data_IF_636650036898
#
_entry.id   IF_636650036898
#
_cell.length_a   1.000
_cell.length_b   1.000
_cell.length_c   1.000
_cell.angle_alpha   90.00
_cell.angle_beta   90.00
_cell.angle_gamma   90.00
#
_symmetry.space_group_name_H-M   'P 1'
#
loop_
_entity.id
_entity.type
_entity.pdbx_description
1 polymer ?
#
# COMPACT_ATOMS: atom_id res chain seq x y z
N UNK A 1 24.80 -25.41 18.74
CA UNK A 1 24.43 -24.41 19.37
C UNK A 1 23.05 -23.39 18.54
N UNK A 2 22.01 -23.78 19.34
CA UNK A 2 21.13 -23.35 18.51
C UNK A 2 20.55 -22.40 19.28
N UNK A 3 20.40 -20.89 17.71
CA UNK A 3 19.91 -19.80 17.78
C UNK A 3 18.26 -19.51 18.59
N UNK A 4 17.91 -18.23 19.37
CA UNK A 4 17.02 -18.08 20.01
C UNK A 4 15.30 -18.00 18.94
N UNK A 5 15.67 -18.46 18.01
CA UNK A 5 15.04 -18.05 16.38
C UNK A 5 13.85 -19.14 16.58
N UNK A 6 13.77 -20.10 17.05
CA UNK A 6 13.08 -21.46 16.76
C UNK A 6 11.93 -21.85 17.51
N UNK A 7 11.86 -20.62 18.65
CA UNK A 7 10.76 -21.13 20.14
C UNK A 7 9.70 -19.92 19.76
N UNK A 8 9.60 -19.30 18.87
CA UNK A 8 8.41 -17.85 18.82
C UNK A 8 7.67 -18.07 17.59
N UNK A 9 8.44 -18.64 16.49
CA UNK A 9 7.79 -18.89 15.34
C UNK A 9 6.98 -20.37 15.33
N UNK A 10 6.88 -20.92 16.47
CA UNK A 10 6.43 -22.33 16.71
C UNK A 10 5.00 -22.16 17.44
N UNK A 11 4.70 -20.66 18.06
CA UNK A 11 3.87 -20.41 18.68
C UNK A 11 2.46 -19.90 17.62
N UNK A 12 3.19 -19.52 16.77
CA UNK A 12 2.74 -18.74 15.88
C UNK A 12 1.82 -19.39 14.76
N UNK A 13 2.42 -20.54 14.29
CA UNK A 13 2.00 -21.56 13.30
C UNK A 13 1.18 -22.58 13.99
N UNK A 14 1.09 -22.57 15.69
CA UNK A 14 -0.39 -23.27 15.91
C UNK A 14 -1.87 -23.02 16.25
N UNK A 15 -1.81 -21.25 15.80
CA UNK A 15 -2.70 -20.69 15.58
C UNK A 15 -3.40 -20.55 14.17
N UNK A 16 -2.27 -20.09 12.70
CA UNK A 16 -2.97 -19.93 12.12
C UNK A 16 -3.48 -21.29 11.54
N UNK A 17 -3.24 -22.40 11.82
CA UNK A 17 -3.69 -23.88 10.76
C UNK A 17 -4.91 -24.30 11.31
N UNK A 18 -5.25 -23.69 12.19
CA UNK A 18 -6.99 -23.81 12.12
C UNK A 18 -8.27 -23.57 11.58
N UNK A 19 -8.04 -22.39 10.19
CA UNK A 19 -8.84 -22.10 9.85
C UNK A 19 -8.60 -23.05 8.10
N UNK A 20 -9.34 -23.96 8.16
CA UNK A 20 -9.23 -24.85 6.96
C UNK A 20 -10.47 -25.44 7.14
N UNK A 21 -11.82 -24.89 6.00
CA UNK A 21 -13.16 -25.94 6.09
C UNK A 21 -12.93 -27.31 5.96
N UNK A 22 -13.59 -27.93 6.29
CA UNK A 22 -13.24 -29.48 5.96
C UNK A 22 -14.86 -29.78 5.22
N UNK A 23 -14.65 -29.98 4.36
CA UNK A 23 -16.04 -30.68 3.39
C UNK A 23 -15.95 -32.44 3.28
N UNK A 24 -17.43 -32.50 3.25
CA UNK A 24 -17.61 -33.81 4.37
C UNK A 24 -17.68 -34.82 3.02
N UNK A 25 -16.76 -35.75 3.42
CA UNK A 25 -16.67 -37.17 2.68
C UNK A 25 -16.47 -37.97 2.97
N UNK A 26 -16.97 -39.05 3.89
CA UNK A 26 -17.14 -40.69 4.18
C UNK A 26 -16.71 -41.97 3.11
N UNK A 27 -15.23 -42.76 3.54
CA UNK A 27 -16.38 -43.94 3.33
C UNK A 27 -16.09 -44.78 4.46
N UNK A 28 -16.55 -45.96 4.48
CA UNK A 28 -16.64 -47.26 5.27
C UNK A 28 -15.12 -48.40 5.76
N UNK A 29 -15.50 -48.31 6.88
CA UNK A 29 -15.10 -49.86 7.65
C UNK A 29 -14.19 -51.10 6.63
N UNK A 30 -13.12 -51.40 7.19
CA UNK A 30 -13.17 -52.63 7.61
C UNK A 30 -11.67 -53.45 8.31
N UNK A 31 -12.19 -53.77 9.75
CA UNK A 31 -11.35 -54.64 10.40
C UNK A 31 -9.95 -55.38 9.74
N UNK A 32 -8.80 -55.26 10.76
CA UNK A 32 -8.77 -56.02 12.50
C UNK A 32 -7.32 -56.29 12.47
N UNK A 33 -7.51 -56.47 13.96
CA UNK A 33 -6.37 -57.36 15.43
C UNK A 33 -4.98 -57.41 15.04
N UNK A 34 -4.03 -57.55 15.80
CA UNK A 34 -3.97 -58.33 17.09
C UNK A 34 -3.37 -57.66 18.50
N UNK A 35 -3.32 -57.63 19.95
CA UNK A 35 -2.69 -57.69 20.70
C UNK A 35 -1.24 -58.21 21.14
N UNK A 36 -0.24 -57.84 21.55
CA UNK A 36 0.59 -58.68 22.58
C UNK A 36 1.28 -57.54 23.89
N UNK A 37 1.34 -57.77 25.10
CA UNK A 37 1.80 -56.91 26.03
C UNK A 37 2.67 -58.15 26.95
N UNK A 38 3.79 -58.09 27.98
CA UNK A 38 3.76 -56.65 28.39
C UNK A 38 5.56 -56.76 28.76
N UNK A 39 6.29 -55.46 28.91
CA UNK A 39 7.61 -55.29 29.80
C UNK A 39 7.13 -53.91 30.62
N UNK A 40 8.40 -54.02 31.81
CA UNK A 40 7.98 -52.92 32.25
C UNK A 40 8.74 -51.67 32.47
N UNK A 41 7.75 -51.05 33.04
CA UNK A 41 7.99 -48.87 32.85
C UNK A 41 9.00 -48.44 33.68
N UNK A 42 9.32 -47.18 32.67
CA UNK A 42 10.46 -46.38 32.92
C UNK A 42 9.68 -45.08 32.78
N UNK A 43 9.92 -43.81 33.32
CA UNK A 43 8.74 -42.56 33.94
C UNK A 43 8.31 -41.66 32.33
N UNK A 44 7.60 -40.98 32.29
CA UNK A 44 7.37 -40.39 31.45
C UNK A 44 7.36 -38.67 31.24
N UNK A 45 8.39 -38.06 30.42
CA UNK A 45 9.06 -36.52 30.80
C UNK A 45 7.65 -35.85 30.97
N UNK A 46 7.39 -34.50 31.50
CA UNK A 46 6.12 -33.70 32.06
C UNK A 46 5.24 -33.53 30.61
N UNK A 47 3.99 -33.74 31.02
CA UNK A 47 3.34 -32.73 30.11
C UNK A 47 2.99 -31.98 29.62
N UNK A 48 2.90 -31.14 28.98
CA UNK A 48 3.03 -29.14 28.53
C UNK A 48 1.53 -29.12 29.02
N UNK A 49 1.04 -28.21 29.87
CA UNK A 49 -0.26 -27.80 30.55
C UNK A 49 -1.34 -27.10 29.13
N UNK A 50 -2.12 -28.29 29.27
CA UNK A 50 -3.12 -27.80 28.05
C UNK A 50 -3.81 -26.64 28.67
N UNK A 51 -3.60 -25.79 27.95
CA UNK A 51 -4.72 -24.38 28.15
C UNK A 51 -6.09 -24.71 27.63
N UNK A 52 -6.96 -24.62 28.24
CA UNK A 52 -8.41 -25.14 27.91
C UNK A 52 -8.97 -23.95 27.17
N UNK A 53 -9.81 -24.70 26.10
CA UNK A 53 -10.39 -24.18 25.01
C UNK A 53 -11.25 -22.85 26.02
N UNK A 54 -11.10 -21.30 25.34
CA UNK A 54 -12.11 -20.43 25.74
C UNK A 54 -12.88 -20.80 25.33
N UNK A 55 -13.79 -20.88 26.25
CA UNK A 55 -15.45 -20.68 26.47
C UNK A 55 -15.76 -19.85 25.70
N UNK A 56 -16.49 -20.00 24.05
CA UNK A 56 -17.55 -19.10 24.16
C UNK A 56 -18.54 -18.85 25.02
N UNK A 57 -18.82 -17.86 26.07
CA UNK A 57 -19.93 -17.66 26.61
C UNK A 57 -20.92 -17.06 26.27
N UNK A 58 -22.00 -17.24 25.80
CA UNK A 58 -23.44 -16.64 25.44
C UNK A 58 -23.54 -15.82 26.51
N UNK A 59 -23.46 -14.91 26.17
CA UNK A 59 -23.59 -13.52 27.47
C UNK A 59 -25.12 -12.60 26.06
N UNK A 60 -26.06 -12.80 26.41
CA UNK A 60 -26.69 -11.79 26.36
C UNK A 60 -26.29 -10.17 27.09
N UNK A 61 -25.38 -9.39 25.48
CA UNK A 61 -25.54 -7.56 25.98
C UNK A 61 -25.54 -7.07 25.08
N UNK A 62 -26.00 -6.04 24.98
CA UNK A 62 -26.50 -5.17 24.05
C UNK A 62 -25.49 -4.77 22.96
N UNK A 63 -25.80 -5.10 21.95
CA UNK A 63 -24.65 -4.51 20.54
C UNK A 63 -24.81 -2.87 20.54
N UNK A 64 -23.27 -2.51 21.46
CA UNK A 64 -22.68 -1.49 20.75
C UNK A 64 -21.51 -2.00 19.21
N UNK A 65 -21.92 -2.51 18.18
CA UNK A 65 -20.50 -2.73 17.17
C UNK A 65 -20.05 -1.67 17.73
N UNK A 66 -18.93 -1.53 17.79
CA UNK A 66 -17.76 -1.22 17.67
C UNK A 66 -17.51 -0.84 16.06
N UNK A 67 -17.83 -0.07 15.17
CA UNK A 67 -17.83 0.15 13.67
C UNK A 67 -16.29 0.50 13.26
N UNK A 68 -15.93 -0.93 12.53
CA UNK A 68 -14.73 -0.81 11.99
C UNK A 68 -14.28 0.39 11.08
N UNK A 69 -13.02 0.84 11.15
CA UNK A 69 -12.09 1.90 10.09
C UNK A 69 -13.11 2.12 9.10
N UNK A 70 -13.35 3.12 8.90
CA UNK A 70 -14.23 3.39 7.58
C UNK A 70 -13.30 3.49 6.22
N UNK A 71 -13.83 2.76 5.18
CA UNK A 71 -13.53 2.51 3.80
C UNK A 71 -12.31 3.92 3.42
N UNK A 72 -13.50 4.90 3.69
CA UNK A 72 -13.42 6.15 2.99
C UNK A 72 -12.83 7.16 3.86
N UNK A 73 -11.87 7.59 3.65
CA UNK A 73 -11.44 9.01 4.32
C UNK A 73 -10.98 10.46 3.41
N UNK A 74 -11.27 11.30 3.45
CA UNK A 74 -11.04 12.84 3.35
C UNK A 74 -10.23 13.23 3.20
N UNK A 75 -9.17 13.13 2.43
CA UNK A 75 -7.49 14.26 2.53
C UNK A 75 -7.99 15.89 2.42
N UNK A 76 -7.41 16.86 3.34
CA UNK A 76 -7.94 18.16 3.18
C UNK A 76 -7.53 19.13 3.96
N UNK A 77 -6.79 20.17 2.79
CA UNK A 77 -5.89 21.40 2.90
C UNK A 77 -6.83 22.62 2.78
N UNK A 78 -6.35 23.70 3.30
CA UNK A 78 -6.95 24.82 2.85
C UNK A 78 -8.14 24.96 1.91
N UNK A 79 -8.79 24.65 2.62
CA UNK A 79 -10.00 24.32 1.62
C UNK A 79 -10.29 23.50 0.40
N UNK A 80 -9.04 22.99 -0.19
CA UNK A 80 -9.06 21.68 -0.45
C UNK A 80 -9.93 20.39 0.27
N UNK A 81 -10.31 19.78 -0.91
CA UNK A 81 -10.56 18.46 -0.08
C UNK A 81 -10.89 17.22 -1.47
N UNK A 82 -10.74 15.79 -1.10
CA UNK A 82 -10.92 14.71 -1.74
C UNK A 82 -11.23 13.54 -0.92
N UNK A 83 -12.67 13.17 -1.12
CA UNK A 83 -12.49 11.70 -0.17
C UNK A 83 -12.00 10.41 -1.19
N UNK A 84 -11.03 9.82 -0.84
CA UNK A 84 -10.50 8.52 -1.65
C UNK A 84 -10.86 7.15 -0.51
N UNK A 85 -10.74 6.04 -1.39
CA UNK A 85 -10.45 4.88 -0.43
C UNK A 85 -9.30 4.56 0.12
N UNK A 86 -9.12 4.54 1.55
CA UNK A 86 -8.06 4.39 2.92
C UNK A 86 -6.75 3.29 1.92
N UNK A 87 -7.29 2.18 1.13
CA UNK A 87 -6.64 1.39 0.18
C UNK A 87 -6.56 1.38 -1.22
N UNK A 88 -5.44 2.23 -1.77
CA UNK A 88 -5.16 2.28 -3.20
C UNK A 88 -4.94 1.07 -3.75
N UNK A 89 -5.78 1.51 -4.99
CA UNK A 89 -4.92 0.46 -6.12
C UNK A 89 -3.74 1.32 -6.97
N UNK A 90 -2.40 1.17 -6.26
CA UNK A 90 -1.22 1.33 -7.20
C UNK A 90 -1.82 0.78 -8.48
N UNK A 91 -1.12 1.53 -9.73
CA UNK A 91 -0.91 0.95 -11.10
C UNK A 91 0.95 1.00 -11.29
N UNK A 92 1.57 0.72 -10.81
CA UNK A 92 3.09 0.85 -11.00
C UNK A 92 3.27 0.05 -11.76
N UNK A 93 2.97 -1.22 -11.91
CA UNK A 93 3.13 -2.18 -12.72
C UNK A 93 2.61 -1.83 -14.39
N UNK A 94 2.37 -1.56 -14.77
CA UNK A 94 1.73 -1.37 -15.54
C UNK A 94 2.45 -0.12 -16.61
N UNK A 95 3.97 0.01 -15.93
CA UNK A 95 5.11 0.72 -16.38
C UNK A 95 6.13 -0.26 -16.99
N UNK A 96 5.61 -1.33 -17.69
CA UNK A 96 6.23 -2.40 -18.92
C UNK A 96 7.32 -2.96 -17.85
N UNK A 97 7.45 -2.98 -16.57
CA UNK A 97 9.13 -4.07 -16.04
C UNK A 97 8.19 -5.05 -15.69
N UNK A 98 7.15 -5.61 -15.68
CA UNK A 98 6.11 -6.69 -15.68
C UNK A 98 5.73 -7.31 -16.29
N UNK A 99 5.90 -7.12 -17.52
CA UNK A 99 5.67 -8.03 -18.57
C UNK A 99 4.54 -7.01 -19.40
N UNK A 100 3.80 -8.32 -20.65
CA UNK A 100 2.54 -7.48 -21.23
C UNK A 100 1.28 -7.15 -20.39
N UNK A 101 0.83 -6.28 -21.08
CA UNK A 101 -0.71 -6.14 -20.79
C UNK A 101 -1.57 -5.84 -21.67
N UNK A 102 -2.86 -6.98 -21.08
CA UNK A 102 -3.62 -7.12 -21.91
C UNK A 102 -4.65 -6.02 -21.35
N UNK A 103 -4.86 -5.29 -22.43
CA UNK A 103 -5.93 -4.04 -21.92
C UNK A 103 -7.31 -3.51 -21.07
N UNK A 104 -8.10 -4.98 -22.21
CA UNK A 104 -9.73 -5.32 -21.60
C UNK A 104 -9.31 -6.09 -20.38
N UNK A 105 -8.55 -7.03 -19.91
CA UNK A 105 -8.31 -8.05 -18.88
C UNK A 105 -7.66 -6.80 -17.63
N UNK A 106 -7.06 -5.75 -18.07
CA UNK A 106 -6.85 -4.96 -16.99
C UNK A 106 -7.77 -3.72 -16.61
N UNK A 107 -8.56 -3.57 -17.95
CA UNK A 107 -9.79 -2.86 -17.47
C UNK A 107 -11.13 -3.70 -16.56
N UNK A 108 -11.26 -4.94 -16.98
CA UNK A 108 -11.92 -5.61 -16.52
C UNK A 108 -11.80 -6.07 -14.71
N UNK A 109 -10.39 -6.02 -14.67
CA UNK A 109 -9.84 -5.70 -12.83
C UNK A 109 -10.00 -4.84 -12.55
N UNK A 110 -9.45 -3.35 -13.08
CA UNK A 110 -10.20 -2.31 -12.30
C UNK A 110 -11.97 -2.10 -12.03
N UNK A 111 -12.81 -2.62 -13.04
CA UNK A 111 -14.00 -2.34 -12.28
C UNK A 111 -13.97 -3.42 -11.43
N UNK A 112 -13.80 -4.55 -11.30
CA UNK A 112 -13.72 -5.86 -10.28
C UNK A 112 -13.37 -4.82 -8.73
N UNK A 113 -12.37 -3.95 -9.09
CA UNK A 113 -12.05 -3.49 -7.59
C UNK A 113 -12.88 -2.23 -7.39
N UNK A 114 -13.40 -1.84 -7.94
CA UNK A 114 -14.70 -0.69 -8.22
C UNK A 114 -15.59 -0.99 -7.46
N UNK A 115 -16.22 -2.03 -8.02
CA UNK A 115 -17.50 -2.84 -7.85
C UNK A 115 -16.83 -3.63 -6.52
N UNK A 116 -15.92 -3.73 -6.01
CA UNK A 116 -16.08 -3.95 -4.35
C UNK A 116 -15.31 -3.05 -3.38
N UNK A 117 -15.34 -1.84 -3.65
CA UNK A 117 -15.50 -0.55 -2.92
C UNK A 117 -13.79 0.10 -2.68
N UNK A 118 -12.74 -0.68 -3.67
CA UNK A 118 -11.56 -0.35 -3.97
C UNK A 118 -11.50 0.80 -4.83
N UNK A 119 -12.11 1.52 -4.44
CA UNK A 119 -12.47 2.53 -5.56
C UNK A 119 -11.27 3.81 -6.26
N UNK A 120 -10.23 4.04 -5.50
CA UNK A 120 -8.97 4.73 -5.52
C UNK A 120 -8.01 4.20 -6.51
N UNK A 121 -7.55 4.85 -7.24
CA UNK A 121 -6.48 4.02 -8.75
C UNK A 121 -5.55 5.38 -8.46
N UNK A 122 -4.45 4.73 -8.44
CA UNK A 122 -3.22 5.73 -8.21
C UNK A 122 -2.38 5.29 -9.15
N UNK A 123 -1.61 6.03 -10.25
CA UNK A 123 -1.05 6.48 -11.30
C UNK A 123 0.18 7.43 -11.38
N UNK A 124 0.65 7.31 -12.57
CA UNK A 124 1.52 8.75 -13.06
C UNK A 124 1.83 8.90 -14.69
N UNK A 125 2.07 9.70 -15.15
CA UNK A 125 2.51 10.87 -16.29
C UNK A 125 3.45 9.05 -17.15
N UNK A 126 4.47 8.83 -16.98
CA UNK A 126 5.04 7.64 -16.79
C UNK A 126 5.09 6.37 -16.76
N UNK A 127 3.82 5.54 -16.28
CA UNK A 127 3.70 4.28 -15.63
C UNK A 127 3.27 3.34 -16.92
N UNK A 128 3.81 4.02 -18.21
CA UNK A 128 3.53 3.18 -19.21
C UNK A 128 1.96 3.74 -19.99
N UNK A 129 0.77 2.29 -19.94
CA UNK A 129 -0.61 2.94 -20.83
C UNK A 129 -0.94 3.13 -19.05
N UNK A 130 -0.72 3.30 -18.24
CA UNK A 130 -1.62 3.85 -17.06
C UNK A 130 -2.39 4.42 -17.03
N UNK A 131 -2.24 5.83 -17.31
CA UNK A 131 -3.55 6.99 -17.23
C UNK A 131 -4.78 6.85 -18.95
N UNK A 132 -4.33 6.01 -19.55
CA UNK A 132 -5.27 5.49 -20.85
C UNK A 132 -5.75 4.05 -20.32
N UNK A 133 -5.52 3.62 -19.75
CA UNK A 133 -6.27 2.24 -18.94
C UNK A 133 -7.23 2.92 -18.27
N UNK A 134 -6.63 3.50 -17.06
CA UNK A 134 -8.00 4.61 -16.31
C UNK A 134 -9.51 5.14 -17.31
N UNK A 135 -8.40 5.74 -18.54
CA UNK A 135 -9.45 7.09 -19.18
C UNK A 135 -10.20 5.41 -20.04
N UNK A 136 -9.92 4.55 -20.59
CA UNK A 136 -10.56 3.00 -21.16
C UNK A 136 -11.41 2.88 -19.63
N UNK A 137 -10.97 2.27 -18.46
CA UNK A 137 -12.10 2.33 -16.86
C UNK A 137 -13.35 3.46 -17.04
N UNK A 138 -13.16 4.58 -17.11
CA UNK A 138 -14.19 5.47 -16.98
C UNK A 138 -14.78 5.80 -17.71
N UNK A 139 -14.57 5.26 -19.25
CA UNK A 139 -15.78 4.66 -20.48
C UNK A 139 -16.54 3.97 -20.09
N UNK A 140 -16.01 2.70 -19.51
CA UNK A 140 -16.75 1.91 -19.37
C UNK A 140 -17.79 2.25 -18.46
N UNK A 141 -17.03 2.46 -16.88
CA UNK A 141 -18.71 2.63 -15.67
C UNK A 141 -19.31 3.74 -16.23
N UNK A 142 -19.03 4.48 -17.38
CA UNK A 142 -20.17 6.00 -18.10
C UNK A 142 -20.78 4.99 -18.64
N UNK A 143 -20.75 3.63 -19.43
CA UNK A 143 -21.59 2.75 -20.31
C UNK A 143 -22.30 1.90 -19.54
N UNK A 144 -21.72 1.45 -18.53
CA UNK A 144 -21.91 0.18 -17.72
C UNK A 144 -22.68 0.07 -16.26
N UNK A 145 -22.77 1.27 -15.39
CA UNK A 145 -22.84 2.13 -14.34
C UNK A 145 -23.76 2.64 -14.13
N UNK A 146 -24.39 3.12 -13.23
CA UNK A 146 -25.42 4.35 -12.89
C UNK A 146 -24.30 5.64 -12.63
N UNK A 147 -24.52 6.68 -13.16
CA UNK A 147 -24.46 8.05 -12.96
C UNK A 147 -22.70 7.91 -11.89
N UNK A 148 -23.89 8.50 -10.96
CA UNK A 148 -23.47 8.09 -9.33
C UNK A 148 -22.23 7.34 -9.07
N UNK A 149 -21.80 6.21 -9.59
CA UNK A 149 -20.75 5.63 -9.23
C UNK A 149 -19.58 6.19 -9.60
N UNK A 150 -19.40 7.02 -11.20
CA UNK A 150 -18.21 7.70 -11.28
C UNK A 150 -17.84 8.49 -10.56
N UNK A 151 -18.82 9.23 -9.35
CA UNK A 151 -18.52 9.88 -8.27
C UNK A 151 -17.68 9.50 -7.26
N UNK A 152 -18.02 7.65 -7.23
CA UNK A 152 -17.09 7.31 -6.20
C UNK A 152 -15.43 6.78 -6.53
N UNK A 153 -15.52 6.81 -7.95
CA UNK A 153 -14.06 6.65 -8.22
C UNK A 153 -13.31 7.75 -8.92
N UNK A 154 -11.71 7.30 -7.58
CA UNK A 154 -11.19 8.37 -7.79
C UNK A 154 -9.51 8.11 -8.29
N UNK A 155 -9.61 9.25 -9.34
CA UNK A 155 -8.02 8.63 -10.21
C UNK A 155 -6.87 9.71 -9.64
N UNK A 156 -5.75 9.58 -9.28
CA UNK A 156 -4.81 10.06 -8.34
C UNK A 156 -3.38 9.76 -9.13
N UNK A 157 -3.19 10.73 -10.41
CA UNK A 157 -2.40 10.82 -11.47
C UNK A 157 -0.98 11.72 -10.71
N UNK A 158 0.69 11.04 -11.07
CA UNK A 158 1.56 11.57 -11.04
C UNK A 158 2.08 12.88 -11.99
N UNK A 159 2.34 13.69 -11.77
CA UNK A 159 3.16 14.50 -13.17
C UNK A 159 4.46 14.27 -12.47
N UNK A 160 5.80 14.20 -12.97
CA UNK A 160 6.96 13.88 -12.75
C UNK A 160 8.34 14.29 -13.68
N UNK A 161 7.94 16.06 -14.17
CA UNK A 161 8.87 16.57 -15.28
C UNK A 161 10.41 16.68 -14.92
N UNK A 162 10.95 16.48 -15.78
CA UNK A 162 12.59 17.14 -15.92
C UNK A 162 12.79 18.88 -15.25
N UNK A 163 13.94 19.02 -14.77
CA UNK A 163 13.99 20.02 -14.01
C UNK A 163 14.46 21.10 -14.82
N UNK A 164 13.43 21.48 -16.23
CA UNK A 164 13.77 22.55 -16.94
C UNK A 164 12.66 23.86 -16.22
N UNK A 165 12.52 24.94 -17.28
CA UNK A 165 12.30 25.89 -16.69
C UNK A 165 10.29 25.73 -16.90
N UNK A 166 9.82 25.82 -15.99
CA UNK A 166 8.79 25.51 -15.51
C UNK A 166 8.00 26.49 -16.13
N UNK A 167 7.61 26.86 -17.32
CA UNK A 167 6.42 28.18 -17.65
C UNK A 167 5.48 27.72 -17.49
N UNK A 168 4.22 28.22 -17.27
CA UNK A 168 3.18 28.37 -16.98
C UNK A 168 2.33 27.28 -18.70
N UNK A 169 2.74 27.20 -19.64
CA UNK A 169 2.16 26.11 -21.24
C UNK A 169 2.62 25.08 -20.88
N UNK A 170 4.28 24.91 -20.64
CA UNK A 170 4.15 23.60 -20.21
C UNK A 170 3.98 22.92 -18.90
N UNK A 171 4.00 23.56 -18.09
CA UNK A 171 2.83 22.65 -16.62
C UNK A 171 1.14 22.44 -17.21
N UNK A 172 0.86 23.46 -18.06
CA UNK A 172 -0.83 22.92 -18.73
C UNK A 172 -0.40 22.03 -19.61
N UNK A 173 0.48 22.08 -20.75
CA UNK A 173 0.67 21.13 -22.12
C UNK A 173 0.60 20.23 -21.42
N UNK A 174 1.60 19.26 -20.28
CA UNK A 174 1.93 18.38 -19.30
C UNK A 174 0.12 17.58 -18.79
N UNK A 175 -0.34 18.73 -18.05
CA UNK A 175 -1.86 18.56 -17.23
C UNK A 175 -2.62 18.21 -18.37
N UNK A 176 -2.67 18.66 -19.31
CA UNK A 176 -3.91 18.65 -20.46
C UNK A 176 -3.59 17.34 -21.35
N UNK A 177 -2.29 16.63 -21.27
CA UNK A 177 -2.11 15.40 -21.73
C UNK A 177 -2.49 13.94 -20.79
N UNK A 178 -1.82 14.29 -19.95
CA UNK A 178 -3.09 13.33 -18.56
C UNK A 178 -4.36 13.83 -18.24
N UNK A 179 -4.96 14.70 -18.27
CA UNK A 179 -6.54 15.21 -18.67
C UNK A 179 -7.05 14.07 -20.00
N UNK A 180 -6.37 13.96 -21.40
CA UNK A 180 -6.75 13.91 -22.21
C UNK A 180 -6.59 12.24 -22.46
N UNK A 181 -5.34 11.60 -21.71
CA UNK A 181 -5.38 10.22 -21.66
C UNK A 181 -6.61 9.31 -20.83
N UNK A 182 -6.13 10.04 -19.32
CA UNK A 182 -7.43 9.39 -18.97
C UNK A 182 -8.82 10.04 -18.77
N UNK A 183 -9.02 10.30 -20.03
CA UNK A 183 -10.16 10.66 -20.85
C UNK A 183 -11.31 11.83 -19.38
N UNK A 184 -10.81 12.65 -18.81
CA UNK A 184 -11.59 13.32 -17.24
C UNK A 184 -11.38 14.90 -18.39
N UNK A 185 -12.43 15.54 -17.38
CA UNK A 185 -12.24 16.92 -17.78
C UNK A 185 -11.66 17.86 -16.49
N UNK A 186 -11.39 16.99 -15.53
CA UNK A 186 -10.50 17.47 -14.09
C UNK A 186 -9.49 16.12 -13.43
N UNK A 187 -8.30 16.62 -13.35
CA UNK A 187 -8.00 15.35 -12.35
C UNK A 187 -8.43 15.49 -11.11
N UNK A 188 -9.21 14.34 -10.43
CA UNK A 188 -9.14 14.38 -8.84
C UNK A 188 -8.07 14.67 -7.98
N UNK A 189 -6.85 13.89 -8.32
CA UNK A 189 -5.48 14.35 -7.13
C UNK A 189 -4.52 14.55 -8.53
N UNK A 190 -3.52 15.54 -8.66
CA UNK A 190 -2.58 15.84 -9.12
C UNK A 190 -1.30 15.67 -7.96
N UNK A 191 -0.31 14.75 -8.29
CA UNK A 191 0.65 14.47 -7.28
C UNK A 191 2.11 14.77 -7.90
N UNK A 192 2.64 15.80 -7.52
CA UNK A 192 3.73 16.64 -8.54
C UNK A 192 4.55 15.59 -7.52
N UNK A 193 5.78 15.67 -8.52
CA UNK A 193 7.52 15.24 -7.91
C UNK A 193 8.23 16.05 -8.55
N UNK A 194 9.07 16.52 -7.99
CA UNK A 194 10.89 17.08 -8.22
C UNK A 194 11.74 16.64 -7.86
N UNK A 195 12.96 16.14 -9.21
CA UNK A 195 13.89 15.58 -9.09
C UNK A 195 15.29 16.47 -8.21
N UNK A 196 15.35 17.59 -8.52
CA UNK A 196 16.07 18.44 -7.72
C UNK A 196 16.06 19.44 -7.27
N UNK A 197 16.21 19.37 -5.91
CA UNK A 197 16.11 20.40 -5.07
C UNK A 197 16.73 22.01 -4.90
N UNK A 198 18.26 21.52 -5.19
CA UNK A 198 18.98 22.77 -5.59
C UNK A 198 18.28 23.70 -6.80
N UNK A 199 17.64 23.12 -7.66
CA UNK A 199 16.64 23.79 -8.44
C UNK A 199 15.35 24.09 -7.96
N UNK A 200 14.73 25.63 -7.59
CA UNK A 200 13.71 26.01 -6.88
C UNK A 200 12.58 25.98 -8.33
N UNK A 201 12.78 25.56 -8.94
CA UNK A 201 11.39 25.60 -10.52
C UNK A 201 10.27 24.64 -9.75
N UNK A 202 10.30 24.03 -9.25
CA UNK A 202 9.12 23.29 -8.28
C UNK A 202 8.63 24.43 -7.70
N UNK A 203 8.33 25.68 -7.25
CA UNK A 203 7.53 26.64 -6.75
C UNK A 203 7.18 27.07 -7.94
N UNK A 204 7.75 27.26 -8.74
CA UNK A 204 7.07 28.09 -10.08
C UNK A 204 5.60 26.95 -10.67
N UNK A 205 6.22 25.33 -10.45
CA UNK A 205 5.48 24.51 -11.01
C UNK A 205 4.22 24.47 -10.28
N UNK A 206 4.61 24.21 -8.64
CA UNK A 206 3.50 24.55 -8.09
C UNK A 206 2.82 25.74 -7.78
N UNK A 207 2.83 26.76 -8.07
CA UNK A 207 2.26 28.13 -8.62
C UNK A 207 1.09 27.93 -9.87
N UNK A 208 1.98 27.36 -10.64
CA UNK A 208 1.17 27.33 -12.04
C UNK A 208 0.25 26.05 -11.62
N UNK A 209 0.21 25.02 -11.29
CA UNK A 209 -0.20 24.11 -10.85
C UNK A 209 -1.75 24.84 -9.85
N UNK A 210 -1.40 24.93 -9.42
CA UNK A 210 -2.79 25.98 -7.99
C UNK A 210 -3.36 26.86 -8.92
N UNK A 211 -2.78 27.64 -10.31
CA UNK A 211 -3.58 28.69 -10.79
C UNK A 211 -4.58 27.50 -12.00
N UNK A 212 -4.05 26.34 -12.07
CA UNK A 212 -4.47 25.23 -13.10
C UNK A 212 -5.80 24.60 -12.01
N UNK A 213 -5.99 24.45 -10.73
CA UNK A 213 -6.85 24.23 -10.06
C UNK A 213 -8.14 25.13 -9.94
N UNK A 214 -7.97 26.32 -10.04
CA UNK A 214 -8.42 27.97 -9.83
C UNK A 214 -9.31 27.27 -11.46
N UNK A 215 -8.54 27.33 -11.99
CA UNK A 215 -9.19 26.70 -13.97
C UNK A 215 -10.18 25.62 -13.99
N UNK A 216 -10.27 24.30 -12.40
CA UNK A 216 -11.47 23.47 -12.85
C UNK A 216 -10.50 22.44 -13.57
N UNK A 217 -9.12 22.26 -13.78
CA UNK A 217 -8.61 21.46 -14.28
C UNK A 217 -7.92 20.44 -13.44
N UNK A 218 -7.53 20.65 -12.42
CA UNK A 218 -7.52 20.23 -11.12
C UNK A 218 -8.17 20.03 -10.09
N UNK A 219 -8.43 19.08 -9.42
CA UNK A 219 -9.71 19.62 -8.50
C UNK A 219 -8.70 19.52 -6.93
N UNK A 220 -7.78 18.31 -7.06
CA UNK A 220 -6.89 18.50 -5.54
C UNK A 220 -5.47 18.78 -5.80
N UNK A 221 -4.50 19.54 -5.25
CA UNK A 221 -3.06 19.66 -5.22
C UNK A 221 -2.45 18.68 -4.27
N UNK A 222 -1.64 17.30 -4.70
CA UNK A 222 -0.67 17.09 -3.51
C UNK A 222 0.85 16.70 -4.33
N UNK A 223 1.92 16.24 -3.45
CA UNK A 223 3.37 16.12 -3.75
C UNK A 223 3.56 14.46 -3.18
N UNK A 224 4.55 13.89 -4.02
CA UNK A 224 4.63 12.86 -3.82
C UNK A 224 6.39 12.70 -4.14
N UNK A 225 7.29 11.91 -3.12
CA UNK A 225 8.69 11.99 -2.23
C UNK A 225 9.36 13.52 -2.31
N UNK A 226 8.48 14.13 -1.53
CA UNK A 226 8.93 15.68 -0.99
C UNK A 226 9.56 15.21 0.49
N UNK A 227 10.66 15.84 0.27
CA UNK A 227 11.25 15.59 1.89
C UNK A 227 10.27 16.56 2.88
N UNK A 228 10.56 16.67 4.03
CA UNK A 228 10.05 17.94 5.48
C UNK A 228 10.53 19.28 4.88
N UNK A 229 11.69 19.50 4.63
CA UNK A 229 11.71 20.83 4.62
C UNK A 229 11.01 21.46 3.76
N UNK A 230 11.02 20.58 2.36
CA UNK A 230 10.58 21.50 1.57
C UNK A 230 9.43 21.02 1.17
N UNK A 231 8.11 20.17 1.80
CA UNK A 231 6.74 20.54 2.07
C UNK A 231 6.94 21.65 3.04
N UNK A 232 7.31 22.22 4.05
CA UNK A 232 7.20 22.94 4.84
C UNK A 232 7.35 24.21 4.22
N UNK A 233 8.34 25.05 3.11
CA UNK A 233 8.74 25.53 2.37
C UNK A 233 7.28 25.95 1.31
N UNK A 234 7.03 24.70 0.86
CA UNK A 234 5.44 24.51 0.27
C UNK A 234 4.69 25.12 0.82
N UNK A 235 4.28 25.01 2.12
CA UNK A 235 2.79 25.44 2.56
C UNK A 235 3.30 26.86 3.27
N UNK A 236 4.43 27.40 3.54
CA UNK A 236 4.62 28.61 3.91
C UNK A 236 4.52 29.42 2.52
N UNK A 237 4.92 29.03 1.57
CA UNK A 237 3.95 29.60 0.07
C UNK A 237 2.80 29.45 0.00
N UNK A 238 2.39 29.20 0.26
CA UNK A 238 0.13 29.43 0.14
C UNK A 238 0.09 28.01 -0.86
N UNK A 239 0.54 27.26 -1.27
CA UNK A 239 0.06 25.94 -2.01
C UNK A 239 -0.82 24.85 -1.02
N UNK A 240 -1.91 25.12 -1.53
CA UNK A 240 -3.09 24.08 -0.63
C UNK A 240 -2.64 22.24 -1.03
N UNK A 241 -1.56 21.80 -0.28
CA UNK A 241 -1.24 20.74 -0.72
C UNK A 241 -2.47 19.91 0.34
N UNK A 242 -2.95 18.61 -0.61
CA UNK A 242 -3.52 18.28 0.54
C UNK A 242 -2.66 16.65 1.10
N UNK A 243 -1.91 16.51 0.56
CA UNK A 243 -1.47 15.25 0.84
C UNK A 243 0.19 14.77 0.30
N UNK A 244 1.22 14.49 0.79
CA UNK A 244 2.56 14.19 0.32
C UNK A 244 2.33 12.18 -0.03
N UNK A 245 2.31 11.81 -1.22
CA UNK A 245 2.64 10.43 -0.63
C UNK A 245 4.30 10.13 -1.03
N UNK A 246 5.08 9.34 -0.10
CA UNK A 246 5.84 8.82 0.85
C UNK A 246 6.25 7.36 0.87
N UNK A 247 7.44 6.97 1.05
CA UNK A 247 7.71 5.96 1.07
C UNK A 247 8.10 5.29 2.85
N UNK A 248 6.85 4.46 3.52
CA UNK A 248 6.54 4.18 4.45
C UNK A 248 6.30 2.39 4.72
N UNK A 249 7.22 1.54 5.71
CA UNK A 249 7.02 0.46 5.86
C UNK A 249 7.19 -0.14 7.71
N UNK A 250 6.97 -1.17 8.07
CA UNK A 250 7.84 -1.54 9.03
C UNK A 250 9.55 -1.50 9.44
N UNK A 251 9.73 -1.23 7.87
CA UNK A 251 11.21 -0.96 8.08
C UNK A 251 12.23 0.48 7.40
N UNK A 252 10.92 0.82 7.00
CA UNK A 252 11.04 2.39 6.27
C UNK A 252 10.00 3.49 7.55
N UNK A 253 10.89 3.86 8.55
CA UNK A 253 9.91 4.40 9.44
C UNK A 253 10.33 5.59 9.37
N UNK A 254 10.82 6.61 8.15
CA UNK A 254 11.58 7.56 8.07
C UNK A 254 9.83 8.71 8.05
N UNK A 255 9.36 8.65 7.42
CA UNK A 255 7.93 9.01 7.84
C UNK A 255 7.22 9.81 8.86
N UNK A 256 7.64 8.57 9.67
CA UNK A 256 6.89 9.00 11.06
C UNK A 256 8.37 9.73 12.21
N UNK A 257 8.83 10.51 11.82
CA UNK A 257 9.85 11.09 12.31
C UNK A 257 9.37 12.69 12.40
N UNK A 258 10.37 13.62 11.61
CA UNK A 258 9.86 15.12 11.54
C UNK A 258 8.56 15.03 10.56
N UNK A 259 8.70 14.44 9.35
CA UNK A 259 7.46 14.18 8.53
C UNK A 259 5.88 14.20 9.29
N UNK A 260 5.93 12.84 10.25
CA UNK A 260 4.42 12.84 10.38
C UNK A 260 4.04 14.20 11.41
N UNK A 261 5.33 15.24 12.19
CA UNK A 261 4.78 15.88 12.93
C UNK A 261 4.23 17.16 12.16
N UNK A 262 5.24 17.80 10.74
CA UNK A 262 4.21 18.54 10.10
C UNK A 262 3.22 17.95 9.62
N UNK A 263 3.04 17.13 9.30
CA UNK A 263 1.93 16.53 8.80
C UNK A 263 0.46 16.87 9.85
N UNK A 264 0.96 16.32 10.96
CA UNK A 264 -0.58 17.23 12.07
C UNK A 264 -0.61 18.41 12.32
N UNK A 265 0.44 19.14 12.22
CA UNK A 265 0.30 20.80 12.45
C UNK A 265 -0.32 21.24 11.36
N UNK A 266 0.33 20.36 9.90
CA UNK A 266 0.07 21.40 8.68
C UNK A 266 -1.64 20.62 8.17
N UNK A 267 -2.19 19.69 8.80
CA UNK A 267 -3.20 18.75 8.00
C UNK A 267 -2.98 18.16 6.97
N UNK A 268 -1.86 18.34 6.26
CA UNK A 268 -1.24 17.74 5.13
C UNK A 268 -1.50 16.18 5.79
N UNK A 269 -1.63 14.85 5.01
CA UNK A 269 -1.96 13.90 5.71
C UNK A 269 -0.93 12.99 4.40
N UNK A 270 -0.42 11.58 4.66
CA UNK A 270 0.26 10.97 4.01
C UNK A 270 -0.29 9.64 3.26
N UNK A 271 0.05 9.85 2.03
CA UNK A 271 -0.46 8.29 0.98
C UNK A 271 1.06 7.71 1.20
N UNK A 272 0.95 6.40 1.30
CA UNK A 272 2.28 5.36 1.76
C UNK A 272 2.91 4.89 -0.07
N UNK A 273 3.46 4.49 -0.43
CA UNK A 273 3.64 3.22 -1.08
C UNK A 273 5.05 2.32 -0.80
N UNK A 274 4.93 1.22 -1.48
CA UNK A 274 5.26 0.14 -1.20
C UNK A 274 5.22 -1.21 0.06
N UNK A 275 4.09 -1.17 0.85
CA UNK A 275 4.10 -2.14 2.05
C UNK A 275 4.19 -3.02 2.47
N UNK A 276 4.45 -3.86 1.46
CA UNK A 276 5.09 -4.89 1.69
C UNK A 276 6.22 -5.29 1.13
N UNK A 277 6.76 -4.52 1.39
CA UNK A 277 8.50 -4.50 0.02
C UNK A 277 8.22 -4.86 -0.49
N UNK A 278 7.29 -4.51 -1.86
CA UNK A 278 7.45 -5.17 -3.06
C UNK A 278 6.91 -6.37 -3.24
N UNK A 279 6.93 -7.12 -1.92
CA UNK A 279 6.31 -8.41 -1.84
C UNK A 279 7.14 -9.13 -0.66
N UNK A 280 8.43 -8.88 -0.11
CA UNK A 280 9.22 -9.33 0.38
C UNK A 280 8.58 -9.97 1.74
N UNK A 281 7.87 -8.88 2.67
CA UNK A 281 7.10 -9.16 3.57
C UNK A 281 5.83 -9.93 3.40
N UNK A 282 5.93 -11.11 2.39
CA UNK A 282 5.19 -12.11 2.27
C UNK A 282 5.65 -13.47 2.65
N UNK A 283 4.88 -14.36 2.68
CA UNK A 283 5.05 -15.77 3.57
C UNK A 283 6.43 -16.74 2.48
N UNK A 284 6.50 -16.09 1.13
CA UNK A 284 6.96 -16.32 -0.10
C UNK A 284 8.49 -16.36 0.70
N UNK A 285 8.93 -15.26 1.63
CA UNK A 285 10.61 -14.76 1.74
C UNK A 285 10.53 -15.83 2.81
N UNK A 286 9.67 -15.72 4.14
CA UNK A 286 9.83 -16.10 5.11
C UNK A 286 10.79 -17.33 5.30
N UNK A 287 11.66 -17.43 6.86
CA UNK A 287 12.54 -18.44 7.01
C UNK A 287 13.60 -18.72 5.40
N UNK A 288 13.64 -17.77 4.76
CA UNK A 288 14.97 -17.21 3.24
C UNK A 288 16.30 -17.30 4.19
N UNK A 289 16.93 -18.11 4.17
CA UNK A 289 18.86 -17.37 4.29
C UNK A 289 18.75 -17.09 3.59
N UNK A 290 19.27 -15.75 3.74
CA UNK A 290 20.00 -14.30 3.14
C UNK A 290 21.62 -13.88 3.25
N UNK A 291 21.74 -15.22 4.32
CA UNK A 291 23.42 -15.63 4.40
C UNK A 291 24.13 -16.87 3.32
N UNK A 292 23.09 -17.42 2.52
CA UNK A 292 23.72 -18.06 1.45
C UNK A 292 23.29 -17.09 -0.03
N UNK A 293 23.89 -17.31 -0.96
CA UNK A 293 23.90 -16.57 -2.45
C UNK A 293 21.74 -16.82 -2.43
N UNK A 294 21.20 -16.15 -2.45
CA UNK A 294 20.06 -15.48 -2.39
C UNK A 294 19.12 -16.88 -2.53
N UNK A 295 19.06 -17.65 -1.67
CA UNK A 295 18.56 -19.22 -2.26
C UNK A 295 16.78 -19.21 -2.22
N UNK A 296 16.21 -17.12 -2.19
CA UNK A 296 14.27 -17.06 -2.47
C UNK A 296 13.67 -17.05 -3.32
N UNK A 297 13.48 -16.47 -3.92
CA UNK A 297 12.72 -16.69 -5.40
C UNK A 297 13.18 -15.37 -6.11
N UNK A 298 13.45 -15.40 -7.51
CA UNK A 298 14.25 -14.38 -8.25
C UNK A 298 13.45 -13.33 -7.90
N UNK A 299 14.48 -12.15 -7.89
CA UNK A 299 14.08 -10.74 -7.49
C UNK A 299 13.99 -10.10 -8.65
N UNK A 300 13.54 -10.20 -10.18
CA UNK A 300 12.93 -9.90 -11.24
C UNK A 300 12.56 -8.80 -11.72
N UNK A 301 11.10 -8.33 -10.55
CA UNK A 301 10.36 -7.43 -11.28
C UNK A 301 11.26 -5.60 -10.43
N UNK A 302 10.91 -4.31 -10.80
CA UNK A 302 11.22 -3.56 -10.72
C UNK A 302 11.27 -2.86 -8.86
N UNK A 303 9.95 -3.56 -8.56
CA UNK A 303 9.39 -3.48 -7.43
C UNK A 303 10.10 -4.38 -6.60
N UNK A 304 11.14 -5.53 -6.63
CA UNK A 304 12.15 -6.29 -6.27
C UNK A 304 13.27 -6.00 -6.07
N UNK A 305 13.56 -5.65 -7.24
CA UNK A 305 15.07 -4.73 -7.71
C UNK A 305 15.60 -3.87 -6.85
N UNK A 306 14.44 -2.91 -6.48
CA UNK A 306 14.84 -1.82 -6.20
C UNK A 306 15.47 -2.11 -4.78
N UNK A 307 15.30 -3.56 -3.85
CA UNK A 307 15.50 -3.78 -2.87
C UNK A 307 17.29 -5.02 -2.96
N UNK A 308 17.79 -4.83 -4.12
CA UNK A 308 18.74 -5.14 -4.34
C UNK A 308 20.26 -4.01 -4.57
N UNK A 309 19.90 -2.91 -4.10
CA UNK A 309 19.95 -1.73 -3.93
C UNK A 309 19.88 -1.51 -2.11
N UNK A 310 20.95 -1.02 -1.68
CA UNK A 310 21.22 -1.30 0.10
C UNK A 310 20.33 0.06 0.62
N UNK A 311 18.95 0.49 -0.05
CA UNK A 311 17.93 1.08 0.24
C UNK A 311 16.72 1.04 -0.31
N UNK A 312 15.90 1.55 0.13
CA UNK A 312 14.33 1.43 -0.21
C UNK A 312 13.37 0.54 0.32
N UNK A 313 12.25 1.14 0.84
CA UNK A 313 11.11 0.01 1.78
C UNK A 313 9.75 1.49 1.49
N UNK A 314 8.24 0.69 1.73
CA UNK A 314 7.82 1.51 1.36
C UNK A 314 5.59 0.96 1.56
N UNK A 315 4.69 1.59 2.11
CA UNK A 315 3.20 1.43 1.33
C UNK A 315 2.07 1.62 0.95
N UNK A 316 1.93 1.00 -0.30
CA UNK A 316 1.15 0.50 -1.18
C UNK A 316 0.72 -1.26 -1.64
N UNK A 317 -0.23 -1.56 -1.66
CA UNK A 317 -0.47 -2.72 -2.16
C UNK A 317 -0.66 -2.75 -3.60
N UNK A 318 0.58 -2.71 -4.53
CA UNK A 318 0.24 -2.46 -6.07
C UNK A 318 -0.61 -3.82 -6.50
N UNK A 319 -1.42 -4.09 -7.15
CA UNK A 319 -2.35 -4.52 -8.27
C UNK A 319 -1.66 -4.89 -9.74
N UNK A 320 -1.40 -6.16 -9.88
CA UNK A 320 -1.23 -6.67 -10.79
C UNK A 320 -2.64 -7.04 -11.84
N UNK A 321 -2.86 -5.93 -12.24
CA UNK A 321 -4.18 -6.08 -13.33
C UNK A 321 -4.03 -7.04 -14.08
N UNK A 322 -5.49 -7.81 -14.04
CA UNK A 322 -5.52 -9.06 -15.20
C UNK A 322 -4.71 -10.38 -14.65
N UNK A 323 -3.63 -10.05 -13.62
CA UNK A 323 -2.61 -11.94 -13.15
C UNK A 323 -2.95 -11.97 -12.08
N UNK A 324 -3.12 -10.98 -11.22
CA UNK A 324 -3.13 -11.57 -9.64
C UNK A 324 -3.59 -10.35 -8.85
N UNK A 325 -4.50 -11.05 -8.14
CA UNK A 325 -5.78 -10.07 -7.68
C UNK A 325 -6.37 -10.13 -6.43
N UNK A 326 -5.96 -9.73 -5.40
CA UNK A 326 -5.96 -9.94 -4.04
C UNK A 326 -7.32 -9.05 -3.20
N UNK A 327 -8.47 -9.18 -3.93
CA UNK A 327 -9.17 -7.99 -3.40
C UNK A 327 -10.64 -8.48 -2.38
N UNK A 328 -10.03 -9.93 -2.09
CA UNK A 328 -10.77 -10.91 -0.77
C UNK A 328 -9.81 -10.18 0.72
N UNK A 329 -8.66 -10.41 0.12
CA UNK A 329 -7.37 -10.52 1.31
C UNK A 329 -7.29 -8.97 1.34
N UNK A 330 -7.46 -7.63 0.45
CA UNK A 330 -7.18 -6.34 0.47
C UNK A 330 -8.05 -5.85 1.40
N UNK A 331 -9.54 -6.29 1.02
CA UNK A 331 -10.52 -6.24 1.60
C UNK A 331 -10.53 -6.66 3.38
N UNK A 332 -10.29 -7.38 3.71
CA UNK A 332 -10.20 -8.16 5.23
C UNK A 332 -9.19 -6.99 5.99
N UNK A 333 -8.33 -6.57 5.61
CA UNK A 333 -7.50 -5.45 5.93
C UNK A 333 -8.77 -4.22 6.66
N UNK A 334 -9.62 -3.48 6.35
CA UNK A 334 -10.79 -2.95 7.14
C UNK A 334 -11.37 -3.82 7.97
N UNK A 335 -11.16 -4.65 8.43
CA UNK A 335 -11.52 -5.40 9.62
C UNK A 335 -10.73 -6.04 10.80
N UNK A 336 -9.23 -5.35 10.08
CA UNK A 336 -8.11 -6.13 11.04
C UNK A 336 -7.83 -4.94 12.09
N UNK A 337 -8.18 -5.18 13.73
CA UNK A 337 -7.62 -4.90 14.78
C UNK A 337 -6.46 -4.79 15.29
N UNK A 338 -5.55 -4.43 15.71
CA UNK A 338 -4.36 -4.34 16.28
C UNK A 338 -4.66 -4.16 17.55
N UNK A 339 -4.67 -5.24 18.43
CA UNK A 339 -4.37 -5.20 19.87
C UNK A 339 -3.07 -4.41 20.41
N UNK A 340 -2.72 -4.02 21.67
CA UNK A 340 -1.56 -3.61 22.62
C UNK A 340 -0.41 -4.68 22.26
N UNK A 341 -0.97 -5.65 22.28
CA UNK A 341 0.59 -6.93 21.96
C UNK A 341 1.08 -7.08 20.45
N UNK A 342 0.30 -6.93 19.59
CA UNK A 342 0.16 -6.60 18.30
C UNK A 342 1.06 -5.09 18.01
N UNK A 343 1.06 -4.37 18.26
CA UNK A 343 2.00 -3.14 18.31
C UNK A 343 2.87 -3.21 19.11
N UNK A 344 3.23 -4.07 20.49
CA UNK A 344 4.39 -4.00 20.69
C UNK A 344 5.34 -4.91 20.45
N UNK A 345 4.66 -5.89 19.46
CA UNK A 345 5.50 -6.99 18.71
C UNK A 345 6.22 -5.99 17.96
N UNK A 346 5.44 -5.23 16.90
CA UNK A 346 5.86 -4.27 15.62
C UNK A 346 6.75 -3.73 16.11
N UNK A 347 6.40 -2.98 17.50
CA UNK A 347 7.41 -1.44 17.75
C UNK A 347 8.80 -2.38 17.77
N UNK A 348 9.13 -3.43 18.80
CA UNK A 348 10.25 -4.32 19.23
C UNK A 348 10.97 -4.87 17.72
N UNK A 349 10.11 -5.36 16.77
CA UNK A 349 10.92 -6.05 15.77
C UNK A 349 11.37 -4.76 14.57
N UNK A 350 10.45 -3.46 14.59
CA UNK A 350 11.17 -1.93 13.80
C UNK A 350 12.27 -1.39 14.40
N UNK A 351 12.50 -1.94 16.08
CA UNK A 351 13.29 -1.52 16.32
C UNK A 351 15.08 -2.06 15.96
N UNK A 352 14.49 -3.31 15.54
CA UNK A 352 16.11 -4.08 14.95
C UNK A 352 16.41 -3.44 13.32
N UNK A 353 15.22 -2.88 12.80
CA UNK A 353 16.24 -2.07 11.14
C UNK A 353 17.18 -1.15 12.05
N UNK A 354 18.53 -0.62 11.08
CA UNK A 354 19.02 0.94 10.84
C UNK A 354 18.11 1.62 10.86
N UNK A 355 18.55 2.44 11.60
CA UNK A 355 17.94 4.21 11.48
C UNK A 355 17.94 4.45 9.70
N UNK A 356 17.18 4.56 9.34
CA UNK A 356 17.78 4.80 7.68
C UNK A 356 17.45 6.21 7.80
N UNK A 357 17.32 6.99 8.23
CA UNK A 357 17.39 8.69 8.41
C UNK A 357 18.60 8.91 8.41
N UNK A 358 19.52 8.16 9.20
CA UNK A 358 21.14 8.47 8.95
C UNK A 358 21.67 8.12 7.71
N UNK A 359 21.24 7.01 7.34
CA UNK A 359 21.79 6.35 5.89
C UNK A 359 21.43 7.06 5.04
N UNK A 360 20.21 7.28 5.05
CA UNK A 360 19.76 7.57 3.11
C UNK A 360 18.87 8.87 3.16
N UNK A 361 18.61 9.90 4.70
CA UNK A 361 18.25 10.83 4.63
C UNK A 361 16.68 11.30 4.86
N UNK A 362 16.16 11.96 4.51
CA UNK A 362 14.90 12.19 4.71
C UNK A 362 13.64 11.71 3.44
N UNK A 363 12.73 11.62 3.38
CA UNK A 363 11.50 10.42 2.56
C UNK A 363 12.20 11.42 1.18
N UNK A 364 12.01 10.75 0.69
CA UNK A 364 12.28 10.99 -0.95
C UNK A 364 14.02 11.46 -1.48
N UNK A 365 14.74 11.31 0.04
CA UNK A 365 16.30 11.28 -0.66
C UNK A 365 16.50 10.19 -1.75
N UNK A 366 15.87 9.09 -1.37
CA UNK A 366 15.99 7.88 -2.27
C UNK A 366 15.99 7.96 -3.90
N UNK A 367 15.44 9.01 -3.81
CA UNK A 367 15.22 9.44 -5.68
C UNK A 367 16.15 10.34 -6.11
N UNK A 368 17.02 11.22 -4.98
CA UNK A 368 17.89 12.32 -5.37
C UNK A 368 19.40 11.98 -5.09
N UNK A 369 20.15 10.28 -5.43
CA UNK A 369 20.99 10.39 -5.09
C UNK A 369 22.24 10.40 -6.32
#
# INVERSE_FOLDING_TARGET
MRGPWASSALSLRLRLRGARARTNTSPMSSTAARVVHPAAAAPPPPRPRRLAPARCAAGSATDTATAGPTRVTTVSNRGDSLAICRVLNGMWQTSGGWGRIDRDAAVDAMLAHADAGLSTFDMADHYGPAEDLYGMFINRIRRERPPEFLEEVKGLTKWVPPPVKMTRSYVEDNINRSRKRMDVTALDMLQFHWWEYSNPGYLDALKHITDLKEEGKIKTVALTNFDTDRLQIILENGIPVVSNQVQHSIVDMRPQQRMAELCQLTGVRLITYGTVMGGLLSEKFLDTNVSIPFAGPPLNTPSLQKYKRTSVAGSMVGVRLGLSEHIKDTNAIFSLELDEEDMNIITEVSKRGRNLIDIIGDCGDEYRA
#
